data_IF_098716787224
#
_entry.id   IF_098716787224
#
_cell.length_a   1.000
_cell.length_b   1.000
_cell.length_c   1.000
_cell.angle_alpha   90.00
_cell.angle_beta   90.00
_cell.angle_gamma   90.00
#
_symmetry.space_group_name_H-M   'P 1'
#
loop_
_entity.id
_entity.type
_entity.pdbx_description
1 polymer ?
#
# COMPACT_ATOMS: atom_id res chain seq x y z
N UNK A 1 5.44 6.02 2.06
CA UNK A 1 4.15 6.54 1.26
C UNK A 1 4.68 5.56 0.07
N UNK A 2 3.20 4.90 0.04
CA UNK A 2 3.21 4.26 -1.12
C UNK A 2 1.91 4.86 -2.14
N UNK A 3 3.11 6.40 -2.72
CA UNK A 3 2.43 7.09 -3.92
C UNK A 3 1.39 5.94 -4.56
N UNK A 4 0.30 6.35 -5.34
CA UNK A 4 -0.35 6.00 -6.92
C UNK A 4 -0.33 7.15 -7.32
N UNK A 5 0.58 6.97 -8.67
CA UNK A 5 0.50 8.23 -9.90
C UNK A 5 -0.57 8.72 -10.17
N UNK A 6 -0.19 10.18 -9.78
CA UNK A 6 -1.58 11.45 -10.52
C UNK A 6 -2.05 11.03 -12.14
N UNK A 7 -3.22 11.03 -12.13
CA UNK A 7 -4.45 10.16 -13.00
C UNK A 7 -4.40 8.82 -12.88
N UNK A 8 -3.98 8.11 -11.84
CA UNK A 8 -4.62 6.87 -11.50
C UNK A 8 -6.08 6.74 -11.57
N UNK A 9 -6.89 6.01 -12.62
CA UNK A 9 -8.78 6.08 -12.59
C UNK A 9 -8.96 5.19 -11.43
N UNK A 10 -8.07 4.08 -11.63
CA UNK A 10 -8.84 2.60 -10.55
C UNK A 10 -7.09 2.29 -9.48
N UNK A 11 -7.66 2.01 -8.06
CA UNK A 11 -6.56 1.65 -7.47
C UNK A 11 -7.15 0.72 -6.51
N UNK A 12 -6.53 -0.14 -5.84
CA UNK A 12 -6.81 -1.05 -4.94
C UNK A 12 -5.99 -0.37 -3.56
N UNK A 13 -7.00 -0.49 -2.38
CA UNK A 13 -6.76 0.38 -1.03
C UNK A 13 -6.71 -1.15 -0.20
N UNK A 14 -5.31 -1.48 0.18
CA UNK A 14 -4.95 -2.62 0.81
C UNK A 14 -4.61 -2.06 2.33
N UNK A 15 -4.99 -3.72 3.52
CA UNK A 15 -4.34 -3.31 4.68
C UNK A 15 -3.38 -4.58 4.85
N UNK A 16 -2.33 -4.34 5.38
CA UNK A 16 -1.50 -5.60 5.75
C UNK A 16 -2.05 -6.04 7.21
N UNK A 17 -2.37 -7.67 6.93
CA UNK A 17 -2.66 -7.61 8.52
C UNK A 17 -1.64 -8.55 9.06
N UNK A 18 -0.08 -8.32 8.71
CA UNK A 18 0.74 -8.89 9.50
C UNK A 18 1.72 -7.10 10.16
N UNK A 19 1.59 -6.07 9.48
CA UNK A 19 2.45 -5.16 10.24
C UNK A 19 1.22 -3.81 10.27
N UNK A 20 0.19 -3.98 9.79
CA UNK A 20 -1.07 -2.92 9.85
C UNK A 20 -0.96 -1.84 9.27
N UNK A 21 0.00 -1.92 8.24
CA UNK A 21 0.14 -0.91 7.23
C UNK A 21 -0.92 -0.88 6.05
N UNK A 22 -1.49 0.42 5.80
CA UNK A 22 -2.66 1.04 4.84
C UNK A 22 -1.41 1.54 3.97
N UNK A 23 -1.82 0.76 2.70
CA UNK A 23 -1.31 1.41 1.55
C UNK A 23 -2.59 1.59 0.38
N UNK A 24 -2.24 1.69 -0.82
CA UNK A 24 -2.94 1.91 -2.69
C UNK A 24 -1.75 1.48 -3.08
N UNK A 25 -2.73 0.71 -3.91
CA UNK A 25 -1.73 0.23 -4.94
C UNK A 25 -2.77 -0.07 -6.13
N UNK A 26 -2.08 -0.09 -7.36
CA UNK A 26 -2.34 0.18 -9.26
C UNK A 26 -2.72 -1.30 -9.47
N UNK A 27 -2.54 -2.23 -8.61
CA UNK A 27 -3.06 -3.59 -8.19
C UNK A 27 -4.80 -3.58 -7.75
N UNK A 28 -5.72 -4.92 -8.20
CA UNK A 28 -6.88 -4.89 -7.84
C UNK A 28 -6.77 -6.25 -7.54
N UNK A 29 -5.88 -7.12 -7.17
CA UNK A 29 -6.18 -8.45 -6.53
C UNK A 29 -6.45 -8.44 -5.32
N UNK A 30 -6.90 -9.82 -4.73
CA UNK A 30 -8.14 -9.88 -3.28
C UNK A 30 -6.65 -9.52 -2.10
N UNK A 31 -5.87 -10.21 -2.72
CA UNK A 31 -4.46 -9.97 -1.72
C UNK A 31 -3.29 -10.39 -2.41
N UNK A 32 -2.23 -9.49 -1.64
CA UNK A 32 -1.22 -9.03 -2.39
C UNK A 32 -0.23 -8.62 -1.35
N UNK A 33 1.32 -9.20 -2.02
CA UNK A 33 2.65 -8.54 -0.86
C UNK A 33 2.52 -7.43 -0.56
N UNK A 34 2.80 -7.47 1.05
CA UNK A 34 3.15 -6.26 1.61
C UNK A 34 4.33 -5.80 1.37
N UNK A 35 4.40 -4.44 0.35
CA UNK A 35 5.75 -3.94 0.09
C UNK A 35 6.71 -3.79 1.05
N UNK A 36 6.26 -3.58 2.58
CA UNK A 36 6.86 -3.42 3.92
C UNK A 36 7.19 -4.76 4.21
N UNK A 37 6.32 -5.48 4.51
CA UNK A 37 7.66 -6.90 5.16
C UNK A 37 7.67 -7.76 3.70
N UNK A 38 7.56 -7.21 2.85
CA UNK A 38 8.05 -8.13 1.32
C UNK A 38 9.71 -7.61 1.22
N UNK A 39 10.25 -6.42 1.90
CA UNK A 39 11.35 -5.91 1.57
C UNK A 39 12.07 -6.02 2.26
N UNK A 40 11.93 -7.27 3.51
CA UNK A 40 12.86 -7.93 4.28
C UNK A 40 13.31 -9.45 3.91
N UNK A 41 14.03 -9.02 2.11
CA UNK A 41 14.99 -10.22 1.81
C UNK A 41 16.11 -10.23 2.64
N UNK A 42 16.46 -11.26 3.11
CA UNK A 42 17.58 -11.54 3.89
C UNK A 42 18.36 -12.06 3.15
N UNK A 43 19.55 -10.64 2.78
CA UNK A 43 20.84 -10.59 1.89
C UNK A 43 21.74 -12.12 1.93
N UNK A 44 21.41 -12.53 3.34
CA UNK A 44 22.54 -13.58 3.98
C UNK A 44 21.94 -14.75 3.56
N UNK A 45 20.75 -15.53 3.03
CA UNK A 45 20.13 -16.55 2.30
C UNK A 45 21.11 -17.39 1.66
N UNK A 46 21.74 -18.22 1.46
CA UNK A 46 22.81 -19.01 1.04
C UNK A 46 21.50 -20.17 0.10
N UNK A 47 22.38 -20.54 -0.89
CA UNK A 47 21.42 -21.07 -1.99
C UNK A 47 20.47 -22.43 -1.37
N UNK A 48 20.27 -22.44 -0.09
CA UNK A 48 19.60 -23.81 -0.28
C UNK A 48 18.13 -23.08 0.78
N UNK A 49 18.24 -22.08 1.25
CA UNK A 49 16.78 -21.20 2.44
C UNK A 49 16.17 -20.44 1.22
N UNK A 50 15.21 -20.91 1.10
CA UNK A 50 13.81 -20.41 -0.22
C UNK A 50 13.81 -19.06 0.25
N UNK A 51 13.83 -17.99 -0.25
CA UNK A 51 13.01 -16.75 -0.56
C UNK A 51 11.81 -16.57 -0.34
N UNK A 52 11.59 -16.31 1.00
CA UNK A 52 10.25 -15.89 2.22
C UNK A 52 9.57 -15.13 1.23
N UNK A 53 9.08 -15.84 0.00
CA UNK A 53 8.49 -15.58 -0.90
C UNK A 53 7.16 -14.69 -0.77
N UNK A 54 7.01 -13.47 -1.09
CA UNK A 54 6.45 -12.32 0.22
C UNK A 54 4.84 -12.61 0.67
N UNK A 55 4.53 -13.19 1.53
CA UNK A 55 3.56 -13.61 2.10
C UNK A 55 2.39 -12.76 1.71
N UNK A 56 1.18 -12.78 1.06
CA UNK A 56 0.28 -12.13 0.27
C UNK A 56 -0.69 -11.38 1.65
N UNK A 57 0.27 -10.68 2.22
CA UNK A 57 -0.47 -10.08 3.82
C UNK A 57 -1.25 -9.02 4.12
N UNK A 58 -1.34 -8.01 2.76
CA UNK A 58 -1.95 -7.07 2.54
C UNK A 58 -3.38 -7.83 1.80
N UNK A 59 -4.35 -7.62 2.22
CA UNK A 59 -5.71 -7.61 2.03
C UNK A 59 -6.48 -6.70 1.19
N UNK A 60 -7.05 -6.88 0.11
CA UNK A 60 -7.86 -5.58 -0.65
C UNK A 60 -8.55 -5.01 0.35
N UNK A 61 -9.07 -4.18 0.80
CA UNK A 61 -10.20 -3.23 1.71
C UNK A 61 -11.42 -2.65 0.90
N UNK A 62 -10.96 -2.44 -0.10
CA UNK A 62 -11.69 -1.56 -1.02
C UNK A 62 -10.73 -1.05 -2.27
N UNK A 63 -11.83 -1.63 -3.53
CA UNK A 63 -11.33 -0.81 -4.60
C UNK A 63 -11.92 0.48 -4.96
N UNK A 64 -11.08 2.06 -5.49
CA UNK A 64 -11.83 3.06 -5.41
C UNK A 64 -11.47 3.27 -6.97
N UNK A 65 -12.06 3.73 -7.73
CA UNK A 65 -12.84 3.98 -8.75
C UNK A 65 -13.27 5.48 -8.83
N UNK A 66 -12.16 6.11 -10.12
CA UNK A 66 -12.22 7.68 -10.16
C UNK A 66 -11.35 8.15 -9.44
N UNK A 67 -10.25 8.61 -10.93
CA UNK A 67 -9.34 9.90 -10.65
C UNK A 67 -9.54 10.48 -9.13
N UNK A 68 -10.61 11.56 -9.05
CA UNK A 68 -10.50 12.70 -8.13
C UNK A 68 -11.24 11.39 -6.58
N UNK A 69 -11.63 10.57 -6.37
CA UNK A 69 -11.78 9.58 -5.17
C UNK A 69 -10.41 9.13 -5.50
N UNK A 70 -9.38 8.91 -5.43
CA UNK A 70 -7.88 8.52 -5.64
C UNK A 70 -7.23 9.27 -4.91
N UNK A 71 -7.54 11.11 -5.64
CA UNK A 71 -6.71 12.12 -5.17
C UNK A 71 -7.32 12.87 -3.42
N UNK A 72 -8.69 12.42 -3.50
CA UNK A 72 -9.33 12.16 -2.06
C UNK A 72 -8.47 11.56 -1.19
N UNK A 73 -8.77 10.20 -1.22
CA UNK A 73 -8.19 9.45 -0.74
C UNK A 73 -6.54 9.42 -0.49
N UNK A 74 -5.63 9.73 -1.63
CA UNK A 74 -3.99 9.76 -0.91
C UNK A 74 -3.96 10.82 -0.05
N UNK A 75 -4.43 12.30 -0.21
CA UNK A 75 -4.37 13.39 0.59
C UNK A 75 -4.61 13.17 2.19
N UNK A 76 -6.09 12.41 2.20
CA UNK A 76 -6.62 11.95 3.16
C UNK A 76 -5.61 11.49 4.07
N UNK A 77 -4.95 9.82 3.75
CA UNK A 77 -3.87 9.26 3.99
C UNK A 77 -3.08 9.77 4.44
N UNK A 78 -1.97 10.92 3.53
CA UNK A 78 -1.10 11.95 3.99
C UNK A 78 -1.32 12.48 5.18
N UNK A 79 -2.51 13.10 5.62
CA UNK A 79 -2.80 13.99 6.18
C UNK A 79 -2.99 13.23 7.76
N UNK A 80 -3.74 12.03 7.74
CA UNK A 80 -3.51 11.20 8.98
C UNK A 80 -2.23 10.24 9.34
N UNK A 81 -1.16 10.59 8.02
CA UNK A 81 -0.01 10.04 8.87
C UNK A 81 0.88 11.61 9.52
N UNK A 82 0.48 12.83 8.89
CA UNK A 82 1.60 13.70 9.15
C UNK A 82 0.89 14.77 10.49
N UNK A 83 -0.60 14.33 10.57
CA UNK A 83 -1.29 15.16 11.81
C UNK A 83 -1.57 16.67 11.08
N UNK A 84 -1.43 16.97 9.79
CA UNK A 84 -1.20 18.43 9.32
C UNK A 84 -2.94 19.25 9.36
N UNK A 85 -2.57 20.25 10.75
CA UNK A 85 -3.95 20.86 10.43
C UNK A 85 -4.00 21.39 9.14
N UNK A 86 -5.09 21.58 8.66
CA UNK A 86 -5.51 22.07 7.20
C UNK A 86 -5.80 23.83 7.14
N UNK A 87 -4.42 24.25 7.77
CA UNK A 87 -4.22 26.07 7.77
C UNK A 87 -3.51 26.52 7.53
N UNK A 88 -3.40 25.90 5.78
CA UNK A 88 -2.99 26.87 4.98
C UNK A 88 -3.45 26.60 3.34
N UNK A 89 -4.59 27.20 3.44
CA UNK A 89 -5.59 27.91 2.73
C UNK A 89 -6.39 28.79 2.84
#
# INVERSE_FOLDING_TARGET
>A
MYYVPDGTKECGYYECKKCGSRFLSLQTMNTIPCPDCGMDIDYEIGPDETLEAAENTAVLVEKITGEEEVEKMDSLLSLAITGGDYNWI
#
